data_IF_208844952805
#
_entry.id   IF_208844952805
#
_cell.length_a   1.000
_cell.length_b   1.000
_cell.length_c   1.000
_cell.angle_alpha   90.00
_cell.angle_beta   90.00
_cell.angle_gamma   90.00
#
_symmetry.space_group_name_H-M   'P 1'
#
loop_
_entity.id
_entity.type
_entity.pdbx_description
1 polymer ?
#
# COMPACT_ATOMS: atom_id res chain seq x y z
N UNK A 1 6.90 14.72 30.09
CA UNK A 1 6.29 13.13 28.58
C UNK A 1 6.54 13.45 27.08
N UNK A 2 7.74 12.38 26.60
CA UNK A 2 7.89 12.63 25.15
C UNK A 2 7.23 11.53 24.49
N UNK A 3 6.16 12.11 23.67
CA UNK A 3 5.23 11.51 22.81
C UNK A 3 6.12 10.68 21.76
N UNK A 4 5.65 9.08 21.20
CA UNK A 4 6.64 8.66 20.34
C UNK A 4 6.32 8.72 19.43
N UNK A 5 5.36 9.58 18.83
CA UNK A 5 5.69 10.31 17.50
C UNK A 5 4.65 11.79 17.52
N UNK A 6 4.99 12.64 17.05
CA UNK A 6 4.12 13.92 16.74
C UNK A 6 4.46 14.63 15.70
N UNK A 7 2.82 15.08 14.91
CA UNK A 7 2.84 15.14 13.68
C UNK A 7 3.57 16.89 13.62
N UNK A 8 4.39 17.45 12.76
CA UNK A 8 4.68 18.45 12.00
C UNK A 8 4.02 19.21 11.22
N UNK A 9 2.95 20.15 11.83
CA UNK A 9 1.76 20.06 10.98
C UNK A 9 1.00 21.73 12.00
N UNK A 10 1.73 22.73 11.89
CA UNK A 10 1.32 24.04 11.87
C UNK A 10 -0.67 24.38 11.32
N UNK A 11 -1.83 24.96 11.91
CA UNK A 11 -2.70 24.96 11.11
C UNK A 11 -2.46 26.70 10.28
N UNK A 12 -1.49 27.33 10.66
CA UNK A 12 -1.43 28.29 9.70
C UNK A 12 -1.01 28.29 8.17
N UNK A 13 -0.35 26.75 8.04
CA UNK A 13 -0.40 26.65 7.22
C UNK A 13 -1.38 25.99 5.81
N UNK A 14 -1.86 25.88 6.85
CA UNK A 14 -3.43 25.58 5.46
C UNK A 14 -4.46 25.97 5.96
N UNK A 15 -4.54 27.30 7.10
CA UNK A 15 -5.36 27.85 7.10
C UNK A 15 -6.26 28.49 5.87
N UNK A 16 -5.46 29.13 4.73
CA UNK A 16 -5.95 29.10 3.73
C UNK A 16 -6.70 28.89 2.47
N UNK A 17 -6.46 27.40 2.31
CA UNK A 17 -6.88 26.42 1.95
C UNK A 17 -7.87 25.75 2.48
N UNK A 18 -7.93 25.70 3.80
CA UNK A 18 -9.46 25.03 4.32
C UNK A 18 -10.27 26.87 4.25
N UNK A 19 -9.94 28.04 4.32
CA UNK A 19 -11.09 28.72 3.79
C UNK A 19 -11.52 28.99 2.58
N UNK A 20 -10.73 28.87 1.53
CA UNK A 20 -11.18 28.23 0.49
C UNK A 20 -12.18 27.19 0.41
N UNK A 21 -11.81 26.29 0.65
CA UNK A 21 -12.81 24.88 0.94
C UNK A 21 -14.17 25.37 1.18
N UNK A 22 -13.99 25.81 2.32
CA UNK A 22 -15.60 26.45 2.63
C UNK A 22 -16.01 27.04 2.26
N UNK A 23 -15.52 28.39 1.64
CA UNK A 23 -16.46 29.43 1.17
C UNK A 23 -17.14 28.46 -0.44
N UNK A 24 -16.21 27.84 -0.95
CA UNK A 24 -16.41 26.91 -2.27
C UNK A 24 -17.80 26.04 -2.12
N UNK A 25 -18.07 25.47 -0.72
CA UNK A 25 -19.20 24.60 -0.71
C UNK A 25 -18.96 23.27 -1.04
N UNK A 26 -18.00 23.19 -1.77
CA UNK A 26 -17.33 21.58 -2.06
C UNK A 26 -16.58 20.93 -1.33
N UNK A 27 -16.79 20.54 0.14
CA UNK A 27 -16.66 19.80 1.43
C UNK A 27 -15.89 18.26 1.11
N UNK A 28 -16.01 18.03 -0.43
CA UNK A 28 -15.66 16.76 -0.38
C UNK A 28 -14.51 16.20 -1.63
N UNK A 29 -14.88 15.64 -2.32
CA UNK A 29 -13.84 15.16 -3.61
C UNK A 29 -14.01 16.29 -4.57
N UNK A 30 -13.04 17.14 -4.68
CA UNK A 30 -12.62 18.45 -5.50
C UNK A 30 -11.58 18.67 -5.95
N UNK A 31 -11.11 20.20 -6.46
CA UNK A 31 -10.30 20.24 -6.77
C UNK A 31 -8.87 20.41 -5.84
N UNK A 32 -8.34 19.85 -4.67
CA UNK A 32 -7.90 19.88 -3.47
C UNK A 32 -7.14 18.42 -3.52
N UNK A 33 -8.23 17.69 -3.83
CA UNK A 33 -7.82 16.23 -3.73
C UNK A 33 -7.23 16.06 -5.53
N UNK A 34 -7.48 16.38 -6.62
CA UNK A 34 -7.09 16.27 -7.81
C UNK A 34 -6.17 16.93 -7.57
N UNK A 35 -5.18 17.94 -7.27
CA UNK A 35 -3.88 18.50 -6.92
C UNK A 35 -3.06 17.87 -6.35
N UNK A 36 -3.60 17.11 -4.97
CA UNK A 36 -2.81 16.22 -4.36
C UNK A 36 -2.73 14.61 -5.24
N UNK A 37 -3.22 14.12 -5.77
CA UNK A 37 -2.93 13.28 -6.98
C UNK A 37 -2.13 13.57 -7.86
N UNK A 38 -2.20 14.66 -8.68
CA UNK A 38 -1.17 14.96 -9.67
C UNK A 38 0.24 15.48 -8.88
N UNK A 39 0.35 16.05 -7.35
CA UNK A 39 1.46 16.29 -6.96
C UNK A 39 2.22 15.10 -7.05
N UNK A 40 1.38 13.74 -5.71
CA UNK A 40 1.55 12.79 -5.37
C UNK A 40 2.43 11.88 -6.70
N UNK A 41 1.54 11.60 -7.92
CA UNK A 41 2.36 11.51 -8.81
C UNK A 41 3.42 11.48 -9.50
N UNK A 42 3.39 13.40 -9.43
CA UNK A 42 4.94 13.91 -10.12
C UNK A 42 5.91 13.57 -9.00
N UNK A 43 5.65 13.17 -7.90
CA UNK A 43 6.84 13.08 -6.49
C UNK A 43 7.36 11.58 -6.85
N UNK A 44 6.22 10.71 -6.82
CA UNK A 44 6.64 9.28 -6.63
C UNK A 44 7.49 8.89 -8.33
N UNK A 45 6.88 9.89 -9.44
CA UNK A 45 7.27 9.32 -10.93
C UNK A 45 6.29 8.15 -11.20
N UNK A 46 4.74 8.44 -11.33
CA UNK A 46 4.10 7.39 -11.68
C UNK A 46 3.46 7.92 -12.37
N UNK A 47 2.45 7.22 -13.29
CA UNK A 47 1.74 8.02 -14.52
C UNK A 47 0.05 8.30 -13.81
N UNK A 48 -0.59 7.70 -12.93
CA UNK A 48 -1.35 7.94 -12.46
C UNK A 48 -1.04 7.89 -10.29
N UNK A 49 -2.06 8.70 -9.96
CA UNK A 49 -2.19 8.59 -8.65
C UNK A 49 -3.46 8.30 -8.64
N UNK A 50 -4.01 7.88 -7.20
CA UNK A 50 -5.86 7.93 -6.70
C UNK A 50 -5.57 8.17 -5.18
N UNK A 51 -6.24 9.21 -5.03
CA UNK A 51 -6.83 9.32 -3.56
C UNK A 51 -7.60 8.57 -2.90
N UNK A 52 -7.02 7.96 -1.68
CA UNK A 52 -8.56 7.09 -1.09
C UNK A 52 -8.18 7.63 0.25
N UNK A 53 -9.12 6.92 1.27
CA UNK A 53 -9.11 7.81 2.96
C UNK A 53 -8.40 7.27 3.78
N UNK A 54 -8.08 5.93 3.35
CA UNK A 54 -6.12 5.17 3.95
C UNK A 54 -5.98 4.30 3.16
N UNK A 55 -4.31 3.97 3.92
CA UNK A 55 -3.75 3.02 3.37
C UNK A 55 -4.48 1.81 3.04
N UNK A 56 -5.11 1.39 4.00
CA UNK A 56 -6.06 0.28 3.83
C UNK A 56 -7.14 -0.20 2.85
N UNK A 57 -7.62 1.28 2.71
CA UNK A 57 -8.55 1.35 1.56
C UNK A 57 -8.16 1.38 0.33
N UNK A 58 -6.81 2.04 -0.18
CA UNK A 58 -5.93 2.00 -1.23
C UNK A 58 -5.88 0.41 -1.74
N UNK A 59 -4.93 -0.23 -0.79
CA UNK A 59 -4.64 -1.68 -0.81
C UNK A 59 -5.63 -2.32 -1.20
N UNK A 60 -7.43 -2.23 -0.60
CA UNK A 60 -8.10 -3.21 -1.00
C UNK A 60 -8.84 -2.65 -2.33
N UNK A 61 -8.95 -1.69 -2.48
CA UNK A 61 -9.45 -0.83 -3.54
C UNK A 61 -7.99 -1.63 -5.24
N UNK A 62 -7.06 -1.54 -4.98
CA UNK A 62 -6.08 -2.24 -5.59
C UNK A 62 -5.76 -3.62 -6.37
N UNK A 63 -6.00 -4.50 -5.07
CA UNK A 63 -6.61 -5.77 -4.86
C UNK A 63 -7.90 -6.06 -5.70
N UNK A 64 -9.55 -5.37 -5.59
CA UNK A 64 -10.77 -5.77 -5.81
C UNK A 64 -10.47 -4.98 -7.59
N UNK A 65 -9.59 -3.77 -8.02
CA UNK A 65 -9.78 -3.90 -8.96
C UNK A 65 -8.51 -4.84 -10.28
N UNK A 66 -7.76 -5.58 -9.55
CA UNK A 66 -7.24 -6.42 -10.24
C UNK A 66 -8.28 -7.89 -10.17
N UNK A 67 -9.10 -7.83 -9.59
CA UNK A 67 -9.81 -8.80 -9.48
C UNK A 67 -9.51 -9.92 -8.31
N UNK A 68 -8.94 -9.33 -7.46
CA UNK A 68 -8.44 -10.94 -6.72
C UNK A 68 -9.67 -11.13 -5.34
N UNK A 69 -10.07 -12.58 -5.39
CA UNK A 69 -11.49 -12.60 -4.77
C UNK A 69 -11.32 -14.38 -4.40
N UNK A 70 -12.52 -14.56 -4.00
CA UNK A 70 -12.47 -15.44 -3.03
C UNK A 70 -12.14 -17.12 -3.89
N UNK A 71 -10.88 -17.78 -3.31
CA UNK A 71 -10.33 -18.67 -4.02
C UNK A 71 -9.31 -18.55 -3.87
N UNK A 72 -8.69 -17.20 -4.12
CA UNK A 72 -7.60 -16.53 -4.47
C UNK A 72 -6.05 -16.60 -3.21
N UNK A 73 -5.45 -16.74 -3.97
CA UNK A 73 -4.18 -16.52 -2.63
C UNK A 73 -3.07 -15.57 -2.56
N UNK A 74 -2.83 -14.72 -1.79
CA UNK A 74 -1.99 -13.68 -2.13
C UNK A 74 -0.73 -13.63 -1.01
N UNK A 75 0.40 -13.74 -1.21
CA UNK A 75 1.47 -13.80 -0.30
C UNK A 75 1.70 -12.49 0.52
N UNK A 76 2.10 -12.56 1.25
CA UNK A 76 2.49 -10.62 2.23
C UNK A 76 3.35 -11.10 3.20
N UNK A 77 3.59 -10.42 3.93
CA UNK A 77 4.93 -10.50 4.64
C UNK A 77 4.23 -10.65 6.08
N UNK A 78 4.56 -11.93 7.07
CA UNK A 78 4.04 -11.75 8.64
C UNK A 78 4.21 -11.12 9.41
N UNK A 79 5.60 -10.30 9.29
CA UNK A 79 6.26 -8.60 9.57
C UNK A 79 5.29 -7.83 9.26
N UNK A 80 4.51 -7.50 9.79
CA UNK A 80 3.13 -6.11 8.65
C UNK A 80 2.18 -5.67 9.97
N UNK A 81 1.40 -4.23 9.93
CA UNK A 81 0.64 -3.97 10.09
C UNK A 81 -0.52 -4.65 9.78
N UNK A 82 -1.42 -5.46 10.64
CA UNK A 82 -2.63 -5.87 10.15
C UNK A 82 -3.39 -5.51 9.04
N UNK A 83 -3.28 -4.45 8.51
CA UNK A 83 -4.17 -3.74 7.17
C UNK A 83 -3.89 -4.54 6.14
N UNK A 84 -2.51 -4.78 5.73
CA UNK A 84 -2.32 -5.54 4.97
C UNK A 84 -2.89 -6.91 4.21
N UNK A 85 -2.69 -8.13 5.37
CA UNK A 85 -3.57 -9.13 5.53
C UNK A 85 -5.07 -8.83 5.69
N UNK A 86 -5.69 -7.63 6.04
CA UNK A 86 -7.00 -7.72 6.67
C UNK A 86 -7.63 -7.10 4.36
N UNK A 87 -7.12 -6.03 4.06
CA UNK A 87 -7.23 -5.89 2.62
C UNK A 87 -7.22 -6.79 1.77
N UNK A 88 -6.31 -8.12 1.89
CA UNK A 88 -6.58 -9.48 1.30
C UNK A 88 -7.98 -9.91 1.66
N UNK A 89 -8.09 -10.22 3.02
CA UNK A 89 -9.53 -10.74 3.44
C UNK A 89 -10.94 -10.41 3.09
N UNK A 90 -10.74 -8.62 2.98
CA UNK A 90 -11.68 -8.48 2.80
C UNK A 90 -12.26 -8.32 0.91
N UNK A 91 -11.54 -8.41 0.30
CA UNK A 91 -11.59 -9.13 -1.11
C UNK A 91 -12.49 -10.47 -1.06
N UNK A 92 -12.18 -11.24 -0.02
CA UNK A 92 -12.55 -12.50 -0.06
C UNK A 92 -11.32 -13.77 -0.18
N UNK A 93 -10.03 -12.74 -0.62
CA UNK A 93 -9.03 -13.87 -0.92
C UNK A 93 -8.70 -14.61 0.17
N UNK A 94 -7.43 -15.31 0.29
CA UNK A 94 -6.66 -15.80 1.34
C UNK A 94 -5.02 -14.97 1.56
N UNK A 95 -4.63 -14.40 2.85
CA UNK A 95 -3.78 -14.16 2.95
C UNK A 95 -2.63 -15.26 3.47
N UNK A 96 -1.51 -15.66 2.51
CA UNK A 96 -0.58 -16.40 2.86
C UNK A 96 0.84 -16.08 3.50
N UNK A 97 0.82 -16.03 4.46
CA UNK A 97 1.95 -15.16 5.45
C UNK A 97 3.34 -15.50 4.96
N UNK A 98 4.00 -15.21 4.50
CA UNK A 98 5.11 -15.32 4.38
C UNK A 98 6.47 -14.90 5.23
N UNK A 99 7.55 -15.82 5.70
CA UNK A 99 8.52 -15.06 6.64
C UNK A 99 9.14 -13.83 6.28
N UNK A 100 9.82 -13.24 7.27
CA UNK A 100 10.76 -12.16 7.27
C UNK A 100 12.52 -12.79 7.31
N UNK A 101 13.29 -11.81 6.82
CA UNK A 101 14.42 -11.84 6.89
C UNK A 101 14.96 -11.29 7.95
N UNK A 102 16.11 -11.77 8.82
CA UNK A 102 16.25 -11.30 10.22
C UNK A 102 17.41 -9.94 9.75
N UNK A 103 16.71 -8.99 10.58
CA UNK A 103 17.27 -7.84 10.57
C UNK A 103 17.60 -6.66 9.70
N UNK A 104 16.44 -7.05 8.22
CA UNK A 104 16.03 -5.95 7.67
C UNK A 104 14.49 -6.01 7.74
N UNK A 105 13.96 -7.43 8.44
CA UNK A 105 12.55 -7.72 8.46
C UNK A 105 11.32 -7.63 7.31
N UNK A 106 12.03 -7.49 6.04
CA UNK A 106 12.11 -7.62 4.96
C UNK A 106 10.90 -8.98 4.53
N UNK A 107 10.18 -9.08 3.39
CA UNK A 107 9.79 -10.15 3.19
C UNK A 107 10.62 -11.14 2.54
N UNK A 108 10.74 -12.61 2.85
CA UNK A 108 12.10 -13.11 2.26
C UNK A 108 11.86 -13.99 1.49
N UNK A 109 12.06 -13.37 -0.06
CA UNK A 109 11.37 -13.62 -1.25
C UNK A 109 11.68 -15.64 -1.71
N UNK A 110 13.16 -16.02 -0.96
CA UNK A 110 12.85 -17.37 -1.14
C UNK A 110 11.62 -18.20 -0.40
N UNK A 111 11.39 -17.81 0.62
CA UNK A 111 10.05 -18.08 1.58
C UNK A 111 8.92 -17.85 0.64
N UNK A 112 8.52 -16.87 -0.25
CA UNK A 112 7.99 -16.29 -0.75
C UNK A 112 7.41 -17.30 -2.52
N UNK A 113 8.80 -17.23 -3.17
CA UNK A 113 8.99 -18.55 -3.83
C UNK A 113 8.37 -20.17 -3.23
N UNK A 114 8.46 -20.46 -2.43
CA UNK A 114 7.91 -21.73 -1.69
C UNK A 114 6.78 -21.57 -1.83
N UNK A 115 6.18 -20.56 -1.24
CA UNK A 115 4.38 -20.58 -1.26
C UNK A 115 4.11 -20.65 -2.11
N UNK A 116 4.16 -20.42 -3.02
CA UNK A 116 3.60 -20.01 -4.68
C UNK A 116 2.79 -21.20 -4.48
N UNK A 117 1.52 -20.99 -4.92
CA UNK A 117 0.71 -22.30 -5.81
C UNK A 117 -0.11 -21.71 -7.03
N UNK A 118 -1.14 -22.94 -7.33
CA UNK A 118 -1.81 -22.50 -8.22
C UNK A 118 -2.87 -21.44 -7.95
N UNK A 119 -3.40 -21.38 -7.13
CA UNK A 119 -4.28 -20.39 -6.40
C UNK A 119 -3.52 -18.77 -5.88
N UNK A 120 -2.24 -18.45 -6.16
CA UNK A 120 -1.60 -17.29 -6.19
C UNK A 120 -1.88 -16.53 -6.84
N UNK A 121 -2.50 -15.31 -6.55
CA UNK A 121 -2.61 -14.39 -8.04
C UNK A 121 -1.68 -12.99 -7.46
N UNK A 122 -1.37 -12.81 -6.20
CA UNK A 122 -0.25 -11.58 -5.99
C UNK A 122 0.74 -12.08 -4.75
N UNK A 123 1.53 -10.91 -5.35
CA UNK A 123 2.39 -11.14 -3.96
C UNK A 123 2.72 -9.43 -3.27
N UNK A 124 2.04 -9.46 -2.46
CA UNK A 124 2.34 -7.38 -1.67
C UNK A 124 3.62 -7.77 -0.91
N UNK A 125 4.54 -6.94 -1.16
CA UNK A 125 5.69 -6.77 -0.13
C UNK A 125 5.58 -5.47 0.86
N UNK A 126 6.05 -5.34 1.71
CA UNK A 126 5.85 -3.95 2.91
C UNK A 126 6.85 -3.89 2.84
N UNK A 127 7.18 -2.74 3.21
CA UNK A 127 8.72 -1.72 3.65
C UNK A 127 8.02 -1.28 4.83
N UNK A 128 9.01 -1.95 5.87
CA UNK A 128 8.77 -1.47 7.32
C UNK A 128 10.00 -0.93 7.78
N UNK A 129 9.17 0.32 8.36
CA UNK A 129 10.16 1.25 8.92
C UNK A 129 10.59 2.36 7.44
N UNK A 130 10.30 2.05 6.11
CA UNK A 130 10.93 3.17 5.68
C UNK A 130 12.11 2.45 4.51
N UNK A 131 11.85 0.97 4.88
CA UNK A 131 13.29 0.21 4.50
C UNK A 131 12.39 -0.09 2.87
N UNK A 132 12.71 -0.29 1.84
CA UNK A 132 12.62 -0.45 0.79
C UNK A 132 13.04 -2.08 0.38
N UNK A 133 12.15 -2.70 -0.04
CA UNK A 133 12.23 -3.81 -0.20
C UNK A 133 12.73 -4.52 -2.01
N UNK A 134 13.99 -5.10 -2.19
CA UNK A 134 14.19 -5.38 -3.59
C UNK A 134 12.95 -5.64 -4.10
N UNK A 135 12.86 -4.49 -4.67
CA UNK A 135 11.88 -4.49 -5.99
C UNK A 135 12.21 -5.44 -7.29
N UNK A 136 13.51 -5.33 -7.96
CA UNK A 136 13.69 -5.68 -8.70
C UNK A 136 13.73 -7.16 -8.65
N UNK A 137 13.90 -7.88 -6.96
CA UNK A 137 13.87 -9.20 -7.17
C UNK A 137 12.36 -9.69 -7.09
N UNK A 138 11.70 -8.32 -6.51
CA UNK A 138 9.86 -9.21 -5.97
C UNK A 138 9.33 -9.20 -7.98
N UNK A 139 9.82 -8.22 -8.25
CA UNK A 139 9.03 -8.47 -9.57
C UNK A 139 9.66 -9.42 -10.69
N UNK A 140 11.06 -9.83 -10.31
CA UNK A 140 11.35 -11.05 -11.09
C UNK A 140 10.65 -12.23 -10.83
N UNK A 141 10.32 -12.54 -9.04
CA UNK A 141 9.59 -13.47 -8.79
C UNK A 141 7.86 -13.32 -9.15
N UNK A 142 7.54 -12.47 -9.38
CA UNK A 142 6.25 -12.08 -9.95
C UNK A 142 5.91 -12.23 -11.25
N UNK A 143 6.86 -11.93 -11.89
CA UNK A 143 6.93 -12.20 -13.56
C UNK A 143 7.07 -13.70 -13.96
N UNK A 144 7.51 -14.14 -13.30
CA UNK A 144 7.93 -15.98 -12.90
C UNK A 144 6.96 -15.96 -12.92
N UNK A 145 6.27 -16.03 -11.88
CA UNK A 145 4.66 -16.71 -11.56
C UNK A 145 3.37 -15.99 -11.98
N UNK A 146 3.39 -15.21 -13.03
CA UNK A 146 2.36 -13.94 -13.23
C UNK A 146 1.56 -13.92 -12.38
N UNK A 147 2.24 -13.84 -11.37
CA UNK A 147 1.64 -12.29 -10.10
C UNK A 147 1.21 -11.10 -9.90
N UNK A 148 0.03 -10.45 -9.97
CA UNK A 148 0.45 -9.02 -9.61
C UNK A 148 1.41 -8.88 -8.62
N UNK A 149 2.81 -7.47 -8.67
CA UNK A 149 2.96 -7.08 -7.61
C UNK A 149 2.27 -5.59 -6.78
N UNK A 150 2.42 -5.90 -5.84
CA UNK A 150 1.66 -4.74 -4.72
C UNK A 150 2.81 -4.22 -3.64
N UNK A 151 2.93 -3.08 -3.84
CA UNK A 151 3.64 -2.51 -2.65
C UNK A 151 2.96 -1.52 -1.55
N UNK A 152 3.28 -2.58 -0.44
CA UNK A 152 2.53 -1.45 0.91
C UNK A 152 3.51 -0.42 1.61
N UNK A 153 3.40 0.74 0.81
CA UNK A 153 4.81 1.98 1.09
C UNK A 153 3.93 2.75 2.01
N UNK A 154 3.38 1.97 3.08
CA UNK A 154 2.57 3.07 4.09
C UNK A 154 3.61 3.69 5.20
N UNK A 155 5.27 3.37 4.77
CA UNK A 155 6.04 3.87 5.59
C UNK A 155 7.36 4.52 5.01
N UNK A 156 7.16 4.59 3.55
CA UNK A 156 7.97 4.71 2.74
C UNK A 156 7.92 6.20 2.15
#
# INVERSE_FOLDING_TARGET
MIPLTRPLVDFADVADDFRRIVESGRLTNGAFVLGFEADVAAYVGAEHAVATTSATTALHLVLAAAGIGAGDEVLVSDFTFPASGNAIAQCGARPVLVDCEPGSFLLDLEDAARRVTQRTRALMVVDPFGQPCDMAAAAALADEHGLLLVEDAACA
#
